data_IF_362613056653
#
_entry.id   IF_362613056653
#
_cell.length_a   1.000
_cell.length_b   1.000
_cell.length_c   1.000
_cell.angle_alpha   90.00
_cell.angle_beta   90.00
_cell.angle_gamma   90.00
#
_symmetry.space_group_name_H-M   'P 1'
#
loop_
_entity.id
_entity.type
_entity.pdbx_description
1 polymer ?
#
# COMPACT_ATOMS: atom_id res chain seq x y z
N UNK A 1 -0.76 3.91 2.87
CA UNK A 1 0.03 5.09 2.28
C UNK A 1 0.36 5.05 0.86
N UNK A 2 0.74 5.96 0.41
CA UNK A 2 1.02 5.99 -1.28
C UNK A 2 2.55 6.35 -1.31
N UNK A 3 2.74 5.93 -2.34
CA UNK A 3 4.42 6.27 -2.72
C UNK A 3 4.06 7.80 -3.95
N UNK A 4 4.81 8.90 -3.82
CA UNK A 4 4.52 9.97 -4.77
C UNK A 4 5.50 9.42 -5.65
N UNK A 5 5.66 10.23 -6.85
CA UNK A 5 7.23 10.20 -8.28
C UNK A 5 7.96 9.85 -8.10
N UNK A 6 8.52 10.62 -6.83
CA UNK A 6 10.07 10.50 -6.64
C UNK A 6 10.10 9.24 -4.86
N UNK A 7 8.64 8.29 -4.89
CA UNK A 7 8.79 7.55 -3.95
C UNK A 7 9.07 8.16 -2.33
N UNK A 8 8.64 9.11 -2.45
CA UNK A 8 8.26 9.65 -0.58
C UNK A 8 6.81 9.28 -0.43
N UNK A 9 6.81 8.94 0.95
CA UNK A 9 5.25 8.36 1.00
C UNK A 9 5.02 9.79 1.57
N UNK A 10 3.31 9.65 0.72
CA UNK A 10 2.54 10.46 0.67
C UNK A 10 1.07 10.23 1.12
N UNK A 11 0.42 10.71 2.50
CA UNK A 11 -1.13 9.96 2.69
C UNK A 11 -1.80 11.24 1.62
N UNK A 12 -2.90 10.37 1.03
CA UNK A 12 -3.77 10.41 -0.01
C UNK A 12 -5.42 10.92 1.13
N UNK A 13 -5.86 12.08 1.47
CA UNK A 13 -7.20 12.70 2.16
C UNK A 13 -7.87 13.04 0.91
N UNK A 14 -9.41 13.17 1.04
CA UNK A 14 -9.75 14.03 0.20
C UNK A 14 -9.76 15.36 -0.03
N UNK A 15 -8.95 16.30 1.09
CA UNK A 15 -8.72 17.17 0.72
C UNK A 15 -7.51 17.78 -0.21
N UNK A 16 -6.10 16.76 -0.25
CA UNK A 16 -5.19 16.82 -0.82
C UNK A 16 -5.20 15.78 -2.38
N UNK A 17 -6.24 15.21 -2.30
CA UNK A 17 -6.34 14.12 -3.79
C UNK A 17 -6.42 15.19 -4.54
N UNK A 18 -6.46 16.48 -5.09
CA UNK A 18 -6.22 17.71 -6.12
C UNK A 18 -4.48 16.88 -6.63
N UNK A 19 -3.95 16.95 -5.93
CA UNK A 19 -2.85 17.20 -5.39
C UNK A 19 -1.80 15.74 -6.46
N UNK A 20 -2.63 14.82 -6.18
CA UNK A 20 -2.16 13.69 -6.13
C UNK A 20 -2.63 13.19 -7.54
N UNK A 21 -0.77 12.99 -8.29
CA UNK A 21 -1.49 12.82 -10.27
C UNK A 21 -1.65 11.08 -10.17
N UNK A 22 -2.78 10.98 -10.71
CA UNK A 22 -3.61 9.82 -11.00
C UNK A 22 -2.93 8.92 -11.94
N UNK A 23 -1.94 8.52 -11.53
CA UNK A 23 -1.00 8.02 -12.67
C UNK A 23 -1.24 6.55 -12.69
N UNK A 24 -0.94 5.95 -14.27
CA UNK A 24 -0.94 4.46 -14.42
C UNK A 24 0.54 3.89 -13.42
N UNK A 25 0.51 2.82 -12.65
CA UNK A 25 1.44 2.65 -12.47
C UNK A 25 1.34 3.00 -10.20
N UNK A 26 0.45 4.00 -10.04
CA UNK A 26 0.29 3.82 -8.81
C UNK A 26 1.02 3.18 -7.55
N UNK A 27 1.75 2.92 -6.63
CA UNK A 27 2.31 2.56 -5.47
C UNK A 27 1.58 2.73 -4.29
N UNK A 28 1.00 1.89 -3.56
CA UNK A 28 -0.05 1.63 -2.11
C UNK A 28 0.62 1.19 -1.12
N UNK A 29 1.22 1.49 -0.47
CA UNK A 29 1.63 0.65 0.76
C UNK A 29 0.65 0.63 2.17
N UNK A 30 0.31 -0.78 2.28
CA UNK A 30 -0.68 -1.55 3.25
C UNK A 30 -0.61 -1.58 4.53
N UNK A 31 -0.74 -0.88 5.09
CA UNK A 31 -0.21 -1.45 6.85
C UNK A 31 -1.11 -2.41 7.76
N UNK A 32 -2.29 -2.36 7.30
CA UNK A 32 -3.18 -3.04 7.88
C UNK A 32 -4.29 -3.35 7.33
N UNK A 33 -4.85 -4.41 7.40
CA UNK A 33 -6.39 -4.91 6.82
C UNK A 33 -7.69 -4.50 7.69
N UNK A 34 -7.44 -3.56 8.86
CA UNK A 34 -8.25 -3.24 9.47
C UNK A 34 -9.59 -2.23 9.36
N UNK A 35 -8.98 -1.15 8.51
CA UNK A 35 -10.03 -0.34 8.09
C UNK A 35 -9.99 -0.14 6.26
N UNK A 36 -10.88 0.06 5.60
CA UNK A 36 -10.71 0.44 4.04
C UNK A 36 -10.19 1.59 3.93
N UNK A 37 -9.41 1.37 2.78
CA UNK A 37 -8.59 2.34 2.92
C UNK A 37 -8.96 3.16 1.74
N UNK A 38 -8.96 4.99 2.10
CA UNK A 38 -9.60 5.09 0.79
C UNK A 38 -8.44 5.43 -0.47
N UNK A 39 -9.51 4.73 -1.29
CA UNK A 39 -8.53 4.62 -2.70
C UNK A 39 -8.99 6.05 -3.84
N UNK A 40 -8.04 6.58 -4.19
CA UNK A 40 -8.54 8.17 -4.95
C UNK A 40 -9.56 7.30 -6.14
N UNK A 41 -10.81 7.97 -7.07
CA UNK A 41 -11.15 7.94 -7.39
C UNK A 41 -10.87 7.73 -9.21
N UNK A 42 -10.30 6.55 -10.22
CA UNK A 42 -9.58 6.12 -11.26
C UNK A 42 -8.10 6.26 -10.76
N UNK A 43 -7.30 5.91 -9.28
CA UNK A 43 -6.70 5.20 -9.19
C UNK A 43 -6.34 3.78 -9.39
N UNK A 44 -5.28 3.84 -10.11
CA UNK A 44 -4.81 2.39 -10.96
C UNK A 44 -3.29 1.95 -10.48
N UNK A 45 -3.13 0.62 -9.79
CA UNK A 45 -1.43 0.68 -9.01
C UNK A 45 -1.99 -0.59 -8.30
N UNK A 46 -0.72 -0.77 -7.35
CA UNK A 46 -0.23 -2.13 -7.01
C UNK A 46 -0.37 -2.06 -5.67
N UNK A 47 -0.67 -2.60 -4.76
CA UNK A 47 -1.07 -2.39 -3.47
C UNK A 47 0.02 -3.56 -2.87
N UNK A 48 1.45 -2.95 -1.78
CA UNK A 48 2.14 -4.01 -1.34
C UNK A 48 1.59 -3.84 0.01
N UNK A 49 1.95 -5.30 0.73
CA UNK A 49 1.78 -5.50 1.84
C UNK A 49 2.18 -7.14 2.09
N UNK A 50 1.97 -7.70 3.16
CA UNK A 50 2.10 -9.14 3.10
C UNK A 50 1.24 -9.85 2.99
N UNK A 51 1.13 -11.47 2.61
CA UNK A 51 0.13 -12.04 2.01
C UNK A 51 -1.47 -12.35 2.82
N UNK A 52 -1.04 -12.13 4.09
CA UNK A 52 -1.65 -12.66 5.79
C UNK A 52 -2.74 -11.41 5.35
N UNK A 53 -2.19 -10.11 5.48
CA UNK A 53 -2.48 -8.73 5.12
C UNK A 53 -3.31 -8.18 4.06
N UNK A 54 -3.11 -8.57 2.55
CA UNK A 54 -3.93 -8.71 1.44
C UNK A 54 -4.78 -9.67 1.54
N UNK A 55 -4.81 -10.58 1.60
CA UNK A 55 -5.64 -11.73 1.86
C UNK A 55 -6.68 -11.18 2.75
N UNK A 56 -6.52 -10.71 3.83
CA UNK A 56 -7.89 -10.16 4.67
C UNK A 56 -8.25 -9.26 4.46
N UNK A 57 -8.11 -8.24 3.62
CA UNK A 57 -8.17 -6.92 3.21
C UNK A 57 -9.07 -7.76 1.67
N UNK A 58 -8.62 -7.46 1.14
CA UNK A 58 -9.81 -8.59 0.27
C UNK A 58 -10.65 -9.09 -0.02
N UNK A 59 -11.22 -9.99 1.97
CA UNK A 59 -11.68 -10.49 2.28
C UNK A 59 -12.54 -9.75 2.63
N UNK A 60 -12.45 -8.93 3.18
CA UNK A 60 -13.03 -7.50 4.01
C UNK A 60 -13.78 -6.79 3.36
N UNK A 61 -13.14 -6.30 2.34
CA UNK A 61 -13.62 -4.97 1.77
C UNK A 61 -13.57 -5.33 0.26
N UNK A 62 -13.45 -6.34 -0.20
CA UNK A 62 -13.79 -6.72 -1.75
C UNK A 62 -13.72 -5.77 -3.03
N UNK A 63 -12.50 -5.01 -2.37
CA UNK A 63 -12.18 -3.51 -3.57
C UNK A 63 -12.18 -4.37 -4.95
N UNK A 64 -12.43 -3.42 -5.96
CA UNK A 64 -12.50 -3.66 -7.43
C UNK A 64 -11.27 -4.03 -8.49
N UNK A 65 -11.53 -5.03 -8.78
CA UNK A 65 -9.43 -5.71 -8.78
C UNK A 65 -9.74 -5.64 -10.26
N UNK A 66 -10.48 -5.33 -10.93
CA UNK A 66 -10.41 -4.66 -12.59
C UNK A 66 -9.32 -3.65 -12.68
N UNK A 67 -9.29 -2.67 -11.40
CA UNK A 67 -7.87 -1.72 -11.77
C UNK A 67 -6.88 -1.72 -10.59
N UNK A 68 -6.70 -2.68 -9.70
CA UNK A 68 -5.87 -2.90 -8.59
C UNK A 68 -5.35 -4.20 -9.02
N UNK A 69 -3.84 -3.91 -8.62
CA UNK A 69 -2.98 -5.25 -8.46
C UNK A 69 -2.82 -5.34 -6.81
N UNK A 70 -2.43 -6.46 -6.67
CA UNK A 70 -1.75 -6.74 -4.82
C UNK A 70 -0.89 -7.69 -5.18
N UNK A 71 0.45 -7.35 -4.52
CA UNK A 71 1.40 -8.21 -4.38
C UNK A 71 2.34 -7.96 -2.96
N UNK A 72 2.31 -9.33 -2.98
CA UNK A 72 2.69 -9.77 -1.69
C UNK A 72 4.03 -9.90 -1.59
N UNK A 73 4.56 -9.14 -0.61
CA UNK A 73 6.26 -9.35 -0.28
C UNK A 73 6.38 -10.19 1.00
N UNK A 74 7.43 -10.88 1.17
CA UNK A 74 8.40 -11.65 2.17
C UNK A 74 9.18 -10.08 3.24
N UNK A 75 8.41 -10.88 4.62
CA UNK A 75 8.89 -10.09 5.65
C UNK A 75 10.50 -9.77 5.90
N UNK A 76 11.14 -8.84 5.80
CA UNK A 76 12.42 -8.78 6.28
C UNK A 76 13.29 -8.97 4.94
N UNK A 77 12.25 -9.51 3.55
CA UNK A 77 13.19 -9.38 2.53
C UNK A 77 13.33 -7.75 1.50
N UNK A 78 14.28 -6.87 1.14
CA UNK A 78 13.99 -6.27 0.11
C UNK A 78 13.62 -6.21 -1.30
N UNK A 79 12.75 -5.37 -1.72
CA UNK A 79 12.29 -5.61 -3.10
C UNK A 79 12.27 -4.09 -3.82
N UNK A 80 12.99 -3.78 -4.45
CA UNK A 80 12.95 -2.98 -5.71
C UNK A 80 11.47 -2.69 -6.49
N UNK A 81 11.09 -0.90 -6.08
CA UNK A 81 9.85 -0.80 -6.91
C UNK A 81 10.01 0.41 -7.38
N UNK A 82 9.35 0.06 -8.76
CA UNK A 82 9.49 1.33 -9.41
C UNK A 82 8.38 2.64 -9.35
N UNK A 83 8.57 3.51 -8.86
CA UNK A 83 8.00 4.36 -8.85
C UNK A 83 8.34 5.24 -10.36
N UNK A 84 7.21 6.59 -10.31
CA UNK A 84 7.57 7.31 -12.17
C UNK A 84 9.36 7.88 -12.38
N UNK A 85 9.25 8.05 -10.87
CA UNK A 85 10.84 8.91 -11.45
C UNK A 85 12.21 8.49 -10.61
N UNK A 86 11.96 7.54 -9.85
CA UNK A 86 13.02 6.52 -9.39
C UNK A 86 12.72 4.83 -8.97
N UNK A 87 13.58 4.61 -8.44
CA UNK A 87 13.73 2.91 -7.94
C UNK A 87 13.89 3.33 -6.37
N UNK A 88 12.86 2.77 -5.45
CA UNK A 88 12.65 2.68 -3.94
C UNK A 88 13.03 0.97 -3.91
N UNK A 89 13.70 1.54 -2.53
CA UNK A 89 14.25 -0.41 -1.79
C UNK A 89 12.84 -0.51 -0.41
N UNK A 90 12.15 -1.47 -1.19
CA UNK A 90 11.24 -1.12 0.20
C UNK A 90 11.37 -2.67 1.01
N UNK A 91 11.40 -2.75 2.52
CA UNK A 91 11.20 -3.53 2.63
C UNK A 91 10.49 -3.46 4.50
N UNK A 92 9.02 -4.93 3.96
CA UNK A 92 8.16 -4.93 5.17
C UNK A 92 8.78 -5.73 6.56
N UNK A 93 8.48 -5.06 7.43
CA UNK A 93 8.57 -5.26 8.77
C UNK A 93 7.44 -5.84 9.62
N UNK A 94 7.16 -6.99 10.52
CA UNK A 94 5.81 -7.10 11.24
C UNK A 94 6.09 -6.28 12.08
N UNK A 95 5.04 -5.70 12.77
CA UNK A 95 5.00 -4.81 13.76
C UNK A 95 3.86 -5.32 14.99
N UNK A 96 3.71 -6.58 14.56
CA UNK A 96 3.04 -7.06 15.89
C UNK A 96 1.02 -6.89 14.92
N UNK A 97 0.18 -6.80 16.53
CA UNK A 97 -1.35 -6.80 16.31
C UNK A 97 -1.60 -5.40 16.93
N UNK A 98 -2.92 -5.16 16.43
CA UNK A 98 -3.24 -4.35 17.26
C UNK A 98 -4.22 -4.84 18.62
N UNK A 99 -3.87 -3.56 19.20
CA UNK A 99 -4.92 -3.78 21.00
C UNK A 99 -6.47 -4.16 20.71
N UNK A 100 -6.62 -4.17 19.60
CA UNK A 100 -8.74 -4.38 19.77
C UNK A 100 -8.72 -5.35 18.74
N UNK A 101 -8.05 -5.82 17.45
CA UNK A 101 -7.97 -6.78 16.62
C UNK A 101 -6.85 -7.48 16.32
N UNK A 102 -7.21 -9.08 16.32
CA UNK A 102 -5.92 -10.26 16.06
C UNK A 102 -5.53 -9.53 15.15
N UNK A 103 -5.96 -8.26 13.99
CA UNK A 103 -5.26 -8.02 12.74
C UNK A 103 -3.68 -7.82 12.86
N UNK A 104 -2.86 -8.32 11.86
CA UNK A 104 -1.26 -8.34 11.95
C UNK A 104 -1.26 -6.38 11.40
N UNK A 105 -0.36 -5.49 11.72
CA UNK A 105 0.13 -4.41 11.36
C UNK A 105 1.53 -4.88 10.92
N UNK A 106 2.07 -4.39 9.68
CA UNK A 106 3.37 -4.01 9.15
C UNK A 106 3.92 -2.80 9.04
N UNK A 107 5.23 -2.18 9.13
CA UNK A 107 5.85 -1.06 9.16
C UNK A 107 6.30 -1.07 7.52
N UNK A 108 6.79 -0.24 6.97
CA UNK A 108 7.45 -0.35 5.54
C UNK A 108 8.58 0.56 6.12
N UNK A 109 9.94 0.24 5.96
CA UNK A 109 11.08 0.65 5.51
C UNK A 109 11.81 0.95 3.89
N UNK A 110 11.44 2.50 3.67
CA UNK A 110 11.39 2.71 2.54
C UNK A 110 12.83 3.51 2.05
N UNK A 111 13.88 3.44 1.35
CA UNK A 111 15.41 3.56 1.28
C UNK A 111 15.62 3.86 -0.50
#
# INVERSE_FOLDING_TARGET
MFLDAFGAPKDITPENLHEYPYHLHGVMLLTSADQEVFIPPRWHGTIYSTEDILDGYRKRFKPDCTLLTFHAMEPYEPELICCERCVVEITVLPAGQTLYSSSEIVVFLVK
#
